data_IF_342447865528
#
_entry.id   IF_342447865528
#
_cell.length_a   1.000
_cell.length_b   1.000
_cell.length_c   1.000
_cell.angle_alpha   90.00
_cell.angle_beta   90.00
_cell.angle_gamma   90.00
#
_symmetry.space_group_name_H-M   'P 1'
#
loop_
_entity.id
_entity.type
_entity.pdbx_description
1 polymer ?
#
# COMPACT_ATOMS: atom_id res chain seq x y z
N UNK A 1 10.47 9.11 -4.05
CA UNK A 1 9.80 8.04 -4.84
C UNK A 1 7.96 8.84 -4.57
N UNK A 2 7.56 8.92 -5.53
CA UNK A 2 6.50 9.79 -5.20
C UNK A 2 4.94 8.49 -5.62
N UNK A 3 3.74 8.38 -5.04
CA UNK A 3 2.70 7.50 -4.99
C UNK A 3 1.34 8.43 -5.43
N UNK A 4 0.50 7.78 -5.84
CA UNK A 4 -0.93 8.25 -6.55
C UNK A 4 -1.50 7.33 -6.18
N UNK A 5 -2.49 7.20 -5.62
CA UNK A 5 -3.93 6.55 -5.23
C UNK A 5 -4.78 6.75 -5.56
N UNK A 6 -5.32 5.68 -6.30
CA UNK A 6 -6.73 5.79 -7.14
C UNK A 6 -8.09 4.68 -6.02
N UNK A 7 -8.81 5.16 -6.49
CA UNK A 7 -10.72 4.40 -6.05
C UNK A 7 -10.56 4.56 -4.48
N UNK A 8 -10.48 5.40 -3.66
CA UNK A 8 -10.26 6.17 -2.31
C UNK A 8 -11.50 6.61 -2.00
N UNK A 9 -12.18 6.39 -1.24
CA UNK A 9 -13.48 7.32 -0.55
C UNK A 9 -12.55 8.65 0.19
N UNK A 10 -12.69 9.11 -0.32
CA UNK A 10 -11.70 10.67 0.60
C UNK A 10 -12.71 11.06 1.77
N UNK A 11 -14.22 10.75 2.34
CA UNK A 11 -14.85 10.93 3.20
C UNK A 11 -14.53 9.97 4.27
N UNK A 12 -13.77 9.13 4.51
CA UNK A 12 -13.66 7.73 5.15
C UNK A 12 -12.38 7.30 5.64
N UNK A 13 -12.18 7.01 6.81
CA UNK A 13 -11.08 6.72 7.20
C UNK A 13 -9.30 7.09 7.00
N UNK A 14 -8.49 6.40 6.78
CA UNK A 14 -7.43 6.67 6.15
C UNK A 14 -6.61 6.00 5.71
N UNK A 15 -5.49 6.02 4.61
CA UNK A 15 -4.51 5.23 4.09
C UNK A 15 -3.21 4.80 4.83
N UNK A 16 -3.42 3.93 4.71
CA UNK A 16 -2.11 3.15 5.59
C UNK A 16 -1.16 3.03 4.64
N UNK A 17 -0.34 3.34 4.36
CA UNK A 17 1.22 2.97 3.28
C UNK A 17 2.66 2.70 3.71
N UNK A 18 2.88 1.47 3.60
CA UNK A 18 3.65 0.42 4.10
C UNK A 18 5.03 0.07 2.73
N UNK A 19 5.69 0.27 3.23
CA UNK A 19 7.23 0.18 1.88
C UNK A 19 7.68 -0.81 2.51
N UNK A 20 8.41 -1.86 2.00
CA UNK A 20 9.35 -3.06 2.07
C UNK A 20 10.39 -3.00 0.97
N UNK A 21 10.99 -3.13 1.54
CA UNK A 21 12.93 -3.54 0.64
C UNK A 21 13.45 -4.54 1.56
N UNK A 22 12.41 -5.64 1.63
CA UNK A 22 13.43 -7.51 1.98
C UNK A 22 12.10 -8.05 1.48
N UNK A 23 12.48 -9.21 0.93
CA UNK A 23 11.42 -10.38 0.31
C UNK A 23 11.03 -10.77 1.63
N UNK A 24 11.93 -11.17 2.70
CA UNK A 24 11.80 -12.01 4.10
C UNK A 24 10.82 -11.34 5.08
N UNK A 25 10.80 -10.25 4.63
CA UNK A 25 10.16 -9.29 5.86
C UNK A 25 8.46 -8.32 4.67
N UNK A 26 8.43 -9.23 3.59
CA UNK A 26 6.93 -8.44 3.33
C UNK A 26 6.21 -9.17 3.73
N UNK A 27 4.75 -8.23 3.67
CA UNK A 27 4.08 -7.99 4.23
C UNK A 27 3.79 -8.39 6.01
N UNK A 28 4.75 -8.11 6.61
CA UNK A 28 5.41 -8.23 7.92
C UNK A 28 5.09 -6.37 8.10
N UNK A 29 4.24 -5.50 8.51
CA UNK A 29 3.59 -4.61 9.07
C UNK A 29 5.18 -4.02 9.75
N UNK A 30 5.17 -4.15 10.80
CA UNK A 30 5.72 -4.00 12.11
C UNK A 30 7.19 -3.78 11.64
N UNK A 31 7.61 -4.70 10.50
CA UNK A 31 9.30 -4.70 9.47
C UNK A 31 9.24 -3.81 9.03
N UNK A 32 8.43 -3.03 8.14
CA UNK A 32 8.10 -2.66 6.68
C UNK A 32 9.26 -1.60 7.12
N UNK A 33 9.93 -1.27 5.76
CA UNK A 33 11.00 -0.47 5.78
C UNK A 33 10.75 1.21 6.17
N UNK A 34 9.21 1.68 5.93
CA UNK A 34 8.88 3.02 6.38
C UNK A 34 7.39 2.82 6.12
N UNK A 35 6.64 3.45 7.06
CA UNK A 35 5.68 3.64 6.77
C UNK A 35 4.66 5.23 6.72
N UNK A 36 3.69 5.50 6.06
CA UNK A 36 3.38 6.60 6.26
C UNK A 36 1.69 6.62 6.58
N UNK A 37 0.93 7.21 7.54
CA UNK A 37 -0.68 6.81 7.59
C UNK A 37 -1.11 8.29 7.18
N UNK A 38 -1.99 8.51 6.43
CA UNK A 38 -2.91 9.45 5.93
C UNK A 38 -3.93 9.37 6.21
N UNK A 39 -4.53 10.78 7.41
CA UNK A 39 -5.81 10.72 7.26
C UNK A 39 -6.55 11.38 6.09
N UNK A 40 -7.84 11.13 5.94
CA UNK A 40 -8.89 11.19 4.77
C UNK A 40 -10.12 12.03 5.73
N UNK A 41 -9.47 13.47 4.76
CA UNK A 41 -10.45 14.43 5.36
C UNK A 41 -11.21 15.32 4.48
N UNK A 42 -12.04 14.20 4.15
CA UNK A 42 -12.81 14.60 2.64
C UNK A 42 -12.75 15.63 1.30
N UNK A 43 -10.97 15.56 0.74
CA UNK A 43 -10.36 15.74 0.03
C UNK A 43 -9.20 14.80 -0.62
N UNK A 44 -9.50 15.08 -1.80
CA UNK A 44 -8.64 13.58 -2.57
C UNK A 44 -7.30 13.88 -1.88
N UNK A 45 -6.41 12.54 -1.67
CA UNK A 45 -4.89 12.50 -0.83
C UNK A 45 -4.13 13.34 -1.89
N UNK A 46 -3.85 14.22 -1.63
CA UNK A 46 -2.52 14.82 -1.57
C UNK A 46 -1.44 13.72 -2.03
N UNK A 47 -0.16 14.34 -3.03
CA UNK A 47 0.88 13.39 -3.44
C UNK A 47 1.74 12.72 -2.38
N UNK A 48 1.44 11.41 -1.96
CA UNK A 48 2.51 10.75 -1.09
C UNK A 48 4.18 10.81 -1.72
N UNK A 49 4.48 11.17 -0.52
CA UNK A 49 6.27 11.12 -0.75
C UNK A 49 6.89 10.62 -0.21
N UNK A 50 7.84 9.75 -0.45
CA UNK A 50 9.04 9.27 0.10
C UNK A 50 10.25 9.42 -0.12
N UNK A 51 11.15 10.05 0.43
CA UNK A 51 12.55 10.99 0.26
C UNK A 51 13.52 9.84 0.99
N UNK A 52 14.88 10.14 0.04
CA UNK A 52 15.85 9.83 0.34
C UNK A 52 15.69 8.22 0.77
N UNK A 53 14.84 7.34 -0.19
CA UNK A 53 15.47 6.11 -0.12
C UNK A 53 17.03 5.67 -1.61
N UNK A 54 17.19 4.62 -0.30
CA UNK A 54 18.34 3.86 -1.12
C UNK A 54 18.45 3.56 -2.28
N UNK A 55 19.10 3.33 -3.37
CA UNK A 55 18.59 2.50 -4.26
C UNK A 55 18.62 0.91 -3.79
N UNK A 56 17.78 0.34 -4.95
CA UNK A 56 17.48 -1.11 -4.41
C UNK A 56 16.09 -1.55 -5.05
N UNK A 57 15.41 -2.95 -4.47
CA UNK A 57 14.04 -2.96 -5.13
C UNK A 57 13.40 -3.05 -3.61
N UNK A 58 11.85 -2.65 -4.32
CA UNK A 58 11.37 -1.81 -3.29
C UNK A 58 9.89 -2.42 -3.94
N UNK A 59 9.10 -2.71 -2.70
CA UNK A 59 7.68 -2.84 -3.20
C UNK A 59 6.95 -2.18 -1.84
N UNK A 60 5.91 -1.62 -2.63
CA UNK A 60 4.29 -0.87 -1.70
C UNK A 60 3.44 -1.49 -1.31
N UNK A 61 2.44 -1.44 -0.92
CA UNK A 61 1.57 -2.11 -0.12
C UNK A 61 0.39 -0.91 0.63
N UNK A 62 -0.75 -0.52 0.29
CA UNK A 62 -1.39 0.37 0.43
C UNK A 62 -2.92 -0.52 1.27
N UNK A 63 -3.27 0.39 2.11
CA UNK A 63 -4.41 -0.46 2.82
C UNK A 63 -5.28 0.92 3.17
N UNK A 64 -6.60 1.36 2.59
CA UNK A 64 -8.00 2.44 2.51
C UNK A 64 -8.39 1.37 4.27
N UNK A 65 -8.04 1.92 5.17
CA UNK A 65 -8.52 1.49 6.76
C UNK A 65 -9.59 2.37 6.69
N UNK A 66 -11.05 2.37 6.44
CA UNK A 66 -11.99 2.91 6.51
C UNK A 66 -12.25 3.37 8.29
N UNK A 67 -12.68 2.38 8.80
CA UNK A 67 -12.77 2.42 10.20
C UNK A 67 -11.98 2.56 11.43
N UNK A 68 -10.84 3.22 11.13
CA UNK A 68 -9.66 3.38 11.64
C UNK A 68 -9.13 2.38 12.62
N UNK A 69 -9.16 1.25 12.56
CA UNK A 69 -8.57 0.40 13.45
C UNK A 69 -7.49 0.03 13.24
N UNK A 70 -6.76 0.37 12.23
CA UNK A 70 -4.80 0.79 12.06
C UNK A 70 -4.44 -0.93 11.55
N UNK A 71 -5.25 -1.14 10.97
CA UNK A 71 -5.21 -3.03 10.63
C UNK A 71 -5.86 -3.02 9.01
N UNK A 72 -5.54 -4.00 8.26
CA UNK A 72 -6.64 -4.59 7.26
C UNK A 72 -7.41 -5.18 7.64
N UNK A 73 -9.14 -5.12 7.62
CA UNK A 73 -10.19 -5.64 7.94
C UNK A 73 -10.33 -7.38 6.99
N UNK A 74 -10.18 -8.45 7.68
CA UNK A 74 -10.53 -9.57 7.33
C UNK A 74 -11.97 -10.65 7.83
N UNK A 75 -12.29 -10.88 6.93
CA UNK A 75 -13.59 -11.75 7.25
C UNK A 75 -13.35 -12.77 8.10
N UNK A 76 -13.93 -14.03 8.59
CA UNK A 76 -13.62 -15.37 8.91
C UNK A 76 -12.61 -15.63 8.04
N UNK A 77 -12.91 -16.36 6.82
CA UNK A 77 -12.02 -16.94 5.44
C UNK A 77 -10.28 -15.99 5.77
N UNK A 78 -10.24 -14.93 6.36
CA UNK A 78 -9.32 -14.08 5.62
C UNK A 78 -9.28 -13.43 4.90
N UNK A 79 -10.33 -12.84 3.66
CA UNK A 79 -10.52 -12.28 2.89
C UNK A 79 -10.50 -10.75 3.34
N UNK A 80 -9.57 -9.87 2.61
CA UNK A 80 -9.74 -8.29 2.65
C UNK A 80 -11.40 -7.79 2.80
N UNK A 81 -11.60 -7.09 4.02
CA UNK A 81 -13.11 -6.37 3.76
C UNK A 81 -12.65 -4.82 3.26
N UNK A 82 -11.71 -4.50 3.33
CA UNK A 82 -11.08 -3.23 3.32
C UNK A 82 -10.61 -2.95 1.76
N UNK A 83 -10.62 -2.03 0.81
CA UNK A 83 -10.05 -1.21 -0.25
C UNK A 83 -8.46 -1.81 -0.16
N UNK A 84 -7.73 -2.26 -0.46
CA UNK A 84 -6.22 -2.64 -0.95
C UNK A 84 -5.33 -2.86 -2.05
N UNK A 85 -4.43 -2.35 -2.36
CA UNK A 85 -3.41 -2.42 -3.23
C UNK A 85 -2.02 -2.25 -2.62
N UNK A 86 -0.92 -2.82 -4.19
CA UNK A 86 0.13 -2.88 -3.85
C UNK A 86 0.62 -2.13 -5.52
N UNK A 87 2.39 -2.19 -5.15
CA UNK A 87 2.99 -1.55 -6.28
C UNK A 87 2.99 -2.41 -7.68
N UNK A 88 2.66 -2.26 -8.68
CA UNK A 88 2.41 -2.69 -10.07
C UNK A 88 1.19 -3.15 -10.44
N UNK A 89 0.11 -3.11 -9.09
CA UNK A 89 -1.02 -3.64 -9.44
C UNK A 89 -1.48 -4.63 -9.85
N UNK A 90 -0.59 -5.42 -9.72
CA UNK A 90 -1.47 -7.19 -9.25
C UNK A 90 -2.27 -7.60 -9.01
N UNK A 91 -3.62 -8.11 -9.04
CA UNK A 91 -3.99 -8.91 -8.31
C UNK A 91 -4.62 -10.63 -8.23
N UNK A 92 -3.97 -11.08 -7.79
CA UNK A 92 -4.28 -12.37 -7.65
C UNK A 92 -5.57 -12.95 -7.07
N UNK A 93 -6.54 -13.61 -7.50
CA UNK A 93 -7.96 -14.29 -6.89
C UNK A 93 -8.08 -14.59 -5.65
N UNK A 94 -6.84 -15.96 -5.57
CA UNK A 94 -6.95 -16.77 -4.28
C UNK A 94 -5.37 -16.91 -3.17
N UNK A 95 -5.07 -15.44 -3.34
CA UNK A 95 -3.48 -15.38 -2.06
C UNK A 95 -3.32 -13.65 -2.46
N UNK A 96 -2.80 -13.42 -1.50
CA UNK A 96 -2.12 -12.35 -1.69
C UNK A 96 -1.32 -12.41 -2.64
N UNK A 97 -1.04 -11.48 -3.18
CA UNK A 97 0.29 -10.92 -3.94
C UNK A 97 1.48 -11.47 -3.38
N UNK A 98 2.58 -11.45 -4.09
CA UNK A 98 4.55 -12.08 -3.42
C UNK A 98 4.47 -10.79 -4.00
N UNK A 99 6.27 -10.78 -3.19
CA UNK A 99 7.04 -9.96 -3.46
C UNK A 99 7.55 -9.65 -4.36
N UNK A 100 7.50 -10.91 -5.01
CA UNK A 100 8.28 -10.73 -6.84
C UNK A 100 7.20 -9.88 -7.62
N UNK A 101 6.26 -10.60 -7.61
CA UNK A 101 5.04 -9.95 -7.91
C UNK A 101 4.86 -7.85 -7.95
N UNK A 102 5.45 -8.07 -6.85
CA UNK A 102 4.87 -6.03 -6.62
C UNK A 102 6.08 -5.26 -6.44
N UNK A 103 7.39 -6.30 -6.56
CA UNK A 103 8.76 -5.62 -6.50
C UNK A 103 8.75 -4.70 -7.58
N UNK A 104 9.68 -3.88 -7.80
CA UNK A 104 10.21 -2.48 -8.49
C UNK A 104 11.43 -1.80 -8.09
N UNK A 105 12.41 -1.66 -9.24
CA UNK A 105 13.18 -1.07 -8.50
C UNK A 105 14.06 0.13 -8.32
N UNK A 106 14.25 0.89 -7.28
CA UNK A 106 14.80 2.35 -7.16
C UNK A 106 15.66 2.62 -7.79
N UNK A 107 15.93 2.66 -8.94
CA UNK A 107 17.30 3.37 -9.32
C UNK A 107 17.00 4.48 -9.64
N UNK A 108 16.33 5.25 -9.51
CA UNK A 108 15.74 6.79 -9.89
C UNK A 108 14.78 7.34 -9.23
N UNK A 109 14.46 8.79 -9.27
CA UNK A 109 12.69 8.95 -8.58
C UNK A 109 11.83 8.21 -9.25
N UNK A 110 11.37 7.34 -8.85
CA UNK A 110 9.72 6.43 -9.29
C UNK A 110 8.57 7.21 -8.73
N UNK A 111 7.58 7.57 -10.10
CA UNK A 111 6.27 7.83 -9.79
C UNK A 111 5.53 6.41 -9.76
N UNK A 112 4.25 6.30 -8.64
CA UNK A 112 3.52 4.77 -8.27
C UNK A 112 2.22 5.42 -8.61
N UNK A 113 1.69 4.68 -9.47
CA UNK A 113 -0.01 4.99 -9.39
C UNK A 113 -0.51 3.52 -8.88
N UNK A 114 -1.27 3.96 -7.46
CA UNK A 114 -1.73 2.24 -6.97
C UNK A 114 -3.06 2.35 -7.20
N UNK A 115 -3.93 1.24 -7.07
CA UNK A 115 -5.53 1.36 -7.39
C UNK A 115 -5.68 0.49 -6.02
N UNK A 116 -6.71 0.99 -5.67
CA UNK A 116 -7.44 0.26 -4.75
C UNK A 116 -8.57 -0.39 -5.05
N UNK A 117 -8.23 -1.24 -4.80
CA UNK A 117 -9.84 -2.74 -4.90
C UNK A 117 -9.96 -3.95 -3.64
N UNK A 118 -11.73 -3.62 -3.27
CA UNK A 118 -11.75 -4.59 -2.52
C UNK A 118 -12.02 -5.78 -3.07
N UNK A 119 -11.56 -6.94 -2.03
CA UNK A 119 -11.56 -8.81 -3.05
C UNK A 119 -12.94 -8.79 -4.08
#
# INVERSE_FOLDING_TARGET
MNINIENINPSKGQLMIAVYNSKQLYMKTEKAFSKQILKLNGKKAEFIQFKDLPMGEYSVAVIHDENNNGKLDTNIFGIPTEAYGFSNNIRPKFRAANWDETKFLMNKNVGLNIKLDKW
#
